data_IF_900843317223
#
_entry.id   IF_900843317223
#
_cell.length_a   1.000
_cell.length_b   1.000
_cell.length_c   1.000
_cell.angle_alpha   90.00
_cell.angle_beta   90.00
_cell.angle_gamma   90.00
#
_symmetry.space_group_name_H-M   'P 1'
#
loop_
_entity.id
_entity.type
_entity.pdbx_description
1 polymer ?
#
# COMPACT_ATOMS: atom_id res chain seq x y z
N UNK A 1 -2.52 -11.83 27.91
CA UNK A 1 -3.28 -10.86 26.56
C UNK A 1 -2.75 -11.07 25.04
N UNK A 2 -3.35 -12.00 24.37
CA UNK A 2 -3.28 -12.27 22.91
C UNK A 2 -3.30 -11.26 21.78
N UNK A 3 -1.47 -11.00 22.00
CA UNK A 3 -1.39 -9.85 21.17
C UNK A 3 -1.78 -10.62 19.24
N UNK A 4 -2.32 -10.07 18.24
CA UNK A 4 -2.25 -10.77 17.07
C UNK A 4 -1.21 -9.77 16.37
N UNK A 5 -0.50 -10.23 14.92
CA UNK A 5 0.40 -9.55 14.34
C UNK A 5 -0.65 -9.66 13.29
N UNK A 6 -1.10 -8.11 12.44
CA UNK A 6 -1.87 -7.92 11.41
C UNK A 6 -1.06 -7.08 10.14
N UNK A 7 -1.69 -6.85 9.24
CA UNK A 7 -1.43 -5.80 8.16
C UNK A 7 -2.05 -4.69 7.78
N UNK A 8 -1.57 -3.49 7.64
CA UNK A 8 -1.99 -2.26 7.76
C UNK A 8 -1.71 -1.51 6.06
N UNK A 9 -2.36 -1.49 5.36
CA UNK A 9 -2.28 -0.60 4.35
C UNK A 9 -1.95 0.74 4.77
N UNK A 10 -0.72 1.51 3.69
CA UNK A 10 -0.34 2.68 3.81
C UNK A 10 -0.24 3.61 2.38
N UNK A 11 -0.70 4.61 2.17
CA UNK A 11 0.43 5.04 0.78
C UNK A 11 0.80 6.45 1.39
N UNK A 12 1.86 6.60 0.68
CA UNK A 12 2.39 7.80 0.47
C UNK A 12 2.41 9.02 -0.23
N UNK A 13 2.10 10.21 0.22
CA UNK A 13 1.88 11.01 -0.63
C UNK A 13 2.31 12.15 -0.61
N UNK A 14 3.56 11.88 -1.82
CA UNK A 14 4.55 12.67 -2.26
C UNK A 14 4.30 13.93 -2.17
N UNK A 15 3.56 14.76 -2.42
CA UNK A 15 3.09 15.92 -2.43
C UNK A 15 2.77 16.68 -1.43
N UNK A 16 1.96 15.65 -0.96
CA UNK A 16 1.30 16.38 0.70
C UNK A 16 2.46 16.28 1.79
N UNK A 17 3.07 15.00 1.34
CA UNK A 17 4.52 14.77 2.21
C UNK A 17 3.90 13.56 4.01
N UNK A 18 2.76 13.14 3.55
CA UNK A 18 1.88 12.66 4.67
C UNK A 18 2.16 11.11 4.29
N UNK A 19 1.37 10.05 5.43
CA UNK A 19 0.84 8.92 4.82
C UNK A 19 0.02 9.25 5.03
N UNK A 20 -1.30 8.47 3.87
CA UNK A 20 -2.71 8.09 4.16
C UNK A 20 -2.83 6.80 4.44
N UNK A 21 -4.06 6.85 5.02
CA UNK A 21 -4.65 5.31 5.82
C UNK A 21 -5.98 5.07 6.10
N UNK A 22 -6.63 4.06 5.65
CA UNK A 22 -7.80 4.12 6.39
C UNK A 22 -7.74 3.97 8.19
N UNK A 23 -8.40 4.49 8.37
CA UNK A 23 -8.58 4.59 10.31
C UNK A 23 -9.07 3.00 10.64
N UNK A 24 -8.19 2.69 11.10
CA UNK A 24 -8.70 1.45 12.08
C UNK A 24 -8.64 0.07 11.23
N UNK A 25 -8.03 0.24 10.45
CA UNK A 25 -8.06 -0.64 8.90
C UNK A 25 -6.80 -1.70 9.02
N UNK A 26 -7.13 -2.92 9.74
CA UNK A 26 -6.16 -4.14 9.99
C UNK A 26 -6.59 -5.58 8.96
N UNK A 27 -5.83 -5.73 9.06
CA UNK A 27 -6.08 -7.58 7.73
C UNK A 27 -5.36 -8.58 8.15
N UNK A 28 -5.77 -9.79 7.90
CA UNK A 28 -4.88 -10.84 8.40
C UNK A 28 -3.70 -11.45 7.37
N UNK A 29 -4.19 -10.95 6.44
CA UNK A 29 -3.01 -11.69 5.16
C UNK A 29 -2.97 -10.56 4.50
N UNK A 30 -1.61 -10.76 3.91
CA UNK A 30 -1.10 -10.09 2.71
C UNK A 30 -1.86 -9.12 1.84
N UNK A 31 -2.53 -10.20 0.79
CA UNK A 31 -3.38 -9.78 0.05
C UNK A 31 -4.53 -8.95 0.51
N UNK A 32 -5.17 -8.91 1.36
CA UNK A 32 -6.11 -7.71 1.98
C UNK A 32 -5.31 -6.87 1.60
N UNK A 33 -4.67 -6.86 2.44
CA UNK A 33 -3.51 -5.39 2.61
C UNK A 33 -3.14 -4.54 1.40
N UNK A 34 -2.60 -5.72 0.40
CA UNK A 34 -2.41 -5.18 -1.07
C UNK A 34 -3.54 -4.84 -1.49
N UNK A 35 -4.42 -5.44 -1.73
CA UNK A 35 -5.86 -4.79 -2.00
C UNK A 35 -6.37 -3.47 -1.65
N UNK A 36 -6.20 -3.63 -0.12
CA UNK A 36 -6.57 -2.05 0.36
C UNK A 36 -5.38 -0.96 -0.37
N UNK A 37 -4.21 -1.57 -0.34
CA UNK A 37 -3.19 0.10 -0.91
C UNK A 37 -3.07 -0.01 -2.66
N UNK A 38 -3.92 -0.88 -3.41
CA UNK A 38 -4.06 -0.40 -4.44
C UNK A 38 -5.58 0.17 -4.50
N UNK A 39 -6.55 0.19 -3.51
CA UNK A 39 -7.98 1.07 -3.32
C UNK A 39 -7.13 2.51 -2.89
N UNK A 40 -6.24 2.80 -2.16
CA UNK A 40 -5.20 3.89 -1.52
C UNK A 40 -5.32 4.52 -2.60
N UNK A 41 -4.07 4.10 -3.87
CA UNK A 41 -3.47 4.21 -5.47
C UNK A 41 -4.27 4.47 -6.22
N UNK A 42 -5.71 3.96 -6.75
CA UNK A 42 -6.63 4.57 -7.41
C UNK A 42 -7.39 6.04 -6.48
N UNK A 43 -7.50 5.99 -5.57
CA UNK A 43 -7.77 7.39 -4.76
C UNK A 43 -6.43 8.22 -4.99
N UNK A 44 -5.70 8.38 -5.19
CA UNK A 44 -4.73 8.66 -5.08
C UNK A 44 -4.15 9.42 -6.85
N UNK A 45 -4.55 8.22 -7.73
CA UNK A 45 -4.83 8.37 -9.26
C UNK A 45 -5.53 9.40 -9.57
N UNK A 46 -7.04 9.22 -9.17
CA UNK A 46 -7.89 9.96 -9.39
C UNK A 46 -7.37 11.76 -8.49
N UNK A 47 -7.21 11.52 -7.61
CA UNK A 47 -6.61 12.95 -7.01
C UNK A 47 -5.74 14.04 -7.86
N UNK A 48 -4.78 13.14 -8.34
CA UNK A 48 -4.09 14.03 -9.00
C UNK A 48 -4.23 13.37 -10.64
N UNK A 49 -5.33 13.51 -10.83
CA UNK A 49 -5.22 13.60 -12.33
C UNK A 49 -4.94 12.28 -13.30
N UNK A 50 -4.39 11.38 -12.62
CA UNK A 50 -3.43 10.22 -13.28
C UNK A 50 -1.76 10.85 -14.28
N UNK A 51 -1.56 11.41 -13.18
CA UNK A 51 -0.62 11.99 -13.61
C UNK A 51 0.68 11.43 -12.39
N UNK A 52 0.70 10.46 -11.95
CA UNK A 52 1.27 9.98 -10.87
C UNK A 52 1.94 8.44 -11.97
N UNK A 53 2.95 8.83 -12.27
CA UNK A 53 3.69 7.57 -12.93
C UNK A 53 4.75 6.40 -12.03
N UNK A 54 4.02 5.38 -11.66
CA UNK A 54 4.63 4.52 -10.64
C UNK A 54 5.29 3.78 -11.49
N UNK A 55 6.12 3.43 -11.05
CA UNK A 55 7.63 2.36 -11.16
C UNK A 55 7.32 1.39 -10.81
N UNK A 56 6.71 0.37 -11.73
CA UNK A 56 6.31 -1.50 -11.65
C UNK A 56 7.91 -2.06 -11.88
N UNK A 57 8.61 -1.47 -12.61
CA UNK A 57 9.78 -2.27 -12.19
C UNK A 57 10.85 -2.13 -11.15
N UNK A 58 10.50 -1.11 -10.13
CA UNK A 58 11.13 -1.23 -8.85
C UNK A 58 11.42 -2.84 -8.08
N UNK A 59 11.93 -3.18 -7.98
CA UNK A 59 12.12 -4.32 -7.07
C UNK A 59 11.05 -3.52 -5.48
N UNK A 60 10.49 -4.92 -4.69
CA UNK A 60 9.52 -4.67 -3.78
C UNK A 60 10.35 -4.85 -2.44
N UNK A 61 10.61 -3.60 -1.76
CA UNK A 61 11.46 -3.64 -0.85
C UNK A 61 11.17 -4.03 1.16
N UNK A 62 11.51 -5.00 1.84
CA UNK A 62 10.83 -5.13 2.89
C UNK A 62 12.06 -4.54 3.73
N UNK A 63 11.87 -4.30 4.94
CA UNK A 63 12.22 -4.28 6.24
C UNK A 63 11.64 -4.92 7.31
N UNK A 64 12.15 -5.25 8.33
CA UNK A 64 11.15 -6.16 9.56
C UNK A 64 9.69 -5.90 9.77
N UNK A 65 9.09 -4.67 9.86
CA UNK A 65 7.70 -4.42 10.30
C UNK A 65 7.43 -3.41 8.78
N UNK A 66 7.75 -3.77 7.64
CA UNK A 66 7.22 -2.73 6.43
C UNK A 66 7.65 -3.65 5.36
N UNK A 67 7.07 -3.01 3.94
CA UNK A 67 7.02 -3.25 3.05
C UNK A 67 6.62 -2.41 2.00
N UNK A 68 7.24 -1.62 1.19
CA UNK A 68 7.11 -0.91 0.29
C UNK A 68 6.86 -1.24 -1.36
N UNK A 69 5.60 -1.58 -1.67
CA UNK A 69 5.23 -2.59 -3.06
C UNK A 69 5.23 -1.94 -4.26
N UNK A 70 5.31 -0.58 -4.16
CA UNK A 70 4.93 0.25 -5.55
C UNK A 70 5.82 2.00 -4.79
N UNK A 71 6.34 2.58 -6.29
CA UNK A 71 6.76 3.67 -5.21
C UNK A 71 6.49 4.44 -7.27
N UNK A 72 6.26 5.59 -6.86
CA UNK A 72 5.59 6.54 -7.99
C UNK A 72 5.87 8.31 -7.63
N UNK A 73 6.13 8.99 -8.90
CA UNK A 73 6.22 10.64 -9.29
C UNK A 73 5.45 11.31 -9.39
N UNK A 74 5.42 12.20 -9.02
CA UNK A 74 4.43 13.26 -10.41
C UNK A 74 5.02 13.45 -11.92
N UNK A 75 4.00 13.28 -12.80
CA UNK A 75 4.83 13.70 -14.06
C UNK A 75 5.99 12.52 -14.12
N UNK A 76 6.55 11.80 -13.58
CA UNK A 76 7.48 10.95 -13.70
C UNK A 76 8.90 11.77 -13.08
N UNK A 77 8.76 12.59 -12.49
CA UNK A 77 9.54 13.50 -12.06
C UNK A 77 10.57 13.11 -11.01
N UNK A 78 11.53 12.20 -11.27
CA UNK A 78 12.22 11.40 -10.04
C UNK A 78 12.96 12.42 -9.01
N UNK A 79 12.71 13.77 -9.28
CA UNK A 79 13.38 15.10 -8.60
C UNK A 79 12.27 15.13 -7.22
N UNK A 80 11.35 15.24 -7.52
CA UNK A 80 9.97 14.94 -6.85
C UNK A 80 10.08 14.33 -5.91
N UNK A 81 9.17 14.45 -4.49
CA UNK A 81 9.47 13.60 -3.55
C UNK A 81 8.08 12.43 -4.23
N UNK A 82 8.49 11.30 -3.78
CA UNK A 82 7.71 9.96 -4.13
C UNK A 82 6.56 9.23 -3.59
N UNK A 83 5.62 9.14 -4.74
CA UNK A 83 4.55 8.61 -3.63
C UNK A 83 5.03 6.99 -3.59
N UNK A 84 4.23 6.15 -2.70
CA UNK A 84 4.39 5.19 -2.30
C UNK A 84 3.27 4.09 -1.73
N UNK A 85 3.39 3.04 -1.99
CA UNK A 85 2.75 2.41 -1.57
C UNK A 85 3.32 0.95 -0.74
N UNK A 86 2.79 1.28 0.62
CA UNK A 86 3.37 0.39 1.40
C UNK A 86 2.64 -0.57 2.30
N UNK A 87 2.87 -1.33 2.93
CA UNK A 87 2.06 -2.68 4.02
C UNK A 87 3.15 -2.86 4.93
N UNK A 88 2.50 -2.19 6.55
CA UNK A 88 2.93 -2.78 7.60
C UNK A 88 2.47 -3.68 8.47
N UNK A 89 3.52 -4.37 9.23
CA UNK A 89 2.94 -5.10 9.92
C UNK A 89 2.96 -4.45 11.73
N UNK A 90 1.52 -5.01 12.10
CA UNK A 90 1.49 -3.89 13.24
C UNK A 90 0.61 -5.16 14.34
N UNK A 91 1.32 -5.07 15.67
CA UNK A 91 0.46 -5.52 16.69
C UNK A 91 -0.35 -4.94 17.14
N UNK A 92 -1.32 -5.68 17.06
CA UNK A 92 -3.05 -4.74 17.27
C UNK A 92 -3.53 -5.66 18.92
N UNK A 93 -3.91 -3.92 19.23
CA UNK A 93 -4.24 -4.12 20.73
C UNK A 93 -5.98 -4.60 20.40
N UNK A 94 -6.16 -5.15 21.73
CA UNK A 94 -7.91 -6.05 21.72
C UNK A 94 -8.81 -5.13 21.02
N UNK A 95 -9.08 -3.79 21.12
CA UNK A 95 -10.01 -3.07 21.18
C UNK A 95 -9.89 -2.63 19.44
N UNK A 96 -8.94 -2.94 18.93
CA UNK A 96 -9.51 -2.99 16.95
C UNK A 96 -9.60 -4.55 16.67
N UNK A 97 -10.40 -4.47 15.59
CA UNK A 97 -10.72 -5.63 15.06
C UNK A 97 -10.36 -5.56 13.76
N UNK A 98 -10.48 -6.68 12.67
CA UNK A 98 -9.73 -7.20 11.77
C UNK A 98 -10.85 -6.32 10.67
N UNK A 99 -10.53 -5.46 9.19
CA UNK A 99 -11.76 -5.39 8.98
C UNK A 99 -11.74 -5.77 7.25
N UNK A 100 -12.69 -5.82 6.55
CA UNK A 100 -12.79 -6.25 5.31
C UNK A 100 -11.78 -5.70 4.38
N UNK A 101 -11.31 -5.58 3.30
CA UNK A 101 -10.27 -4.71 2.50
C UNK A 101 -11.18 -3.87 1.46
N UNK A 102 -11.05 -2.52 1.12
CA UNK A 102 -11.26 -2.25 0.12
C UNK A 102 -10.77 -2.57 -1.21
N UNK A 103 -11.60 -3.47 -1.85
CA UNK A 103 -11.09 -3.81 -3.31
C UNK A 103 -10.78 -2.25 -4.55
N UNK A 104 -10.35 -1.67 -5.38
CA UNK A 104 -9.69 -1.30 -6.48
C UNK A 104 -10.72 -1.28 -7.38
N UNK A 105 -11.46 -0.26 -8.04
CA UNK A 105 -12.64 -0.47 -8.71
C UNK A 105 -11.98 -1.01 -10.29
N UNK A 106 -10.46 -0.49 -10.37
CA UNK A 106 -9.80 -0.88 -11.88
C UNK A 106 -8.51 -1.26 -10.95
N UNK A 107 -8.29 -2.18 -11.40
CA UNK A 107 -7.09 -3.08 -11.55
C UNK A 107 -6.38 -3.41 -12.88
N UNK A 108 -5.00 -3.19 -13.17
CA UNK A 108 -4.32 -3.36 -14.17
C UNK A 108 -3.80 -4.37 -14.28
N UNK A 109 -3.35 -4.96 -15.54
CA UNK A 109 -2.26 -6.57 -15.37
C UNK A 109 -0.66 -5.57 -14.31
N UNK A 110 -0.51 -4.62 -14.18
CA UNK A 110 0.70 -4.33 -13.61
C UNK A 110 -0.10 -4.39 -12.42
N UNK A 111 -0.80 -3.71 -11.90
CA UNK A 111 -1.36 -4.19 -10.50
C UNK A 111 -1.75 -5.54 -10.13
N UNK A 112 -2.02 -6.35 -11.02
CA UNK A 112 -2.19 -7.72 -10.58
C UNK A 112 -1.14 -8.28 -10.13
N UNK A 113 0.06 -7.94 -11.22
CA UNK A 113 1.48 -9.16 -11.16
C UNK A 113 2.02 -7.98 -9.69
N UNK A 114 1.92 -7.03 -9.39
CA UNK A 114 1.96 -6.71 -8.02
C UNK A 114 1.62 -7.38 -6.68
N UNK A 115 0.40 -7.50 -6.33
CA UNK A 115 -0.40 -8.46 -6.11
C UNK A 115 0.35 -9.97 -5.71
N UNK A 116 0.43 -10.50 -7.16
CA UNK A 116 1.15 -12.06 -6.90
C UNK A 116 2.63 -11.75 -6.43
N UNK A 117 3.39 -10.68 -6.83
CA UNK A 117 4.90 -11.10 -6.31
C UNK A 117 4.74 -10.36 -4.98
N UNK A 118 3.75 -9.60 -4.10
CA UNK A 118 3.88 -9.30 -2.80
C UNK A 118 4.11 -10.50 -2.07
N UNK A 119 2.77 -11.57 -2.47
CA UNK A 119 2.68 -12.60 -1.36
C UNK A 119 4.11 -13.70 -1.73
N UNK A 120 4.88 -13.55 -2.28
CA UNK A 120 6.60 -14.32 -2.61
C UNK A 120 7.60 -13.42 -1.89
N UNK A 121 7.15 -12.52 -1.15
CA UNK A 121 8.08 -12.02 -0.33
C UNK A 121 7.08 -11.74 1.04
N UNK A 122 8.43 -12.44 2.15
CA UNK A 122 7.87 -12.13 3.07
C UNK A 122 8.44 -10.57 3.93
N UNK A 123 7.59 -10.50 4.86
CA UNK A 123 7.82 -9.46 6.00
C UNK A 123 8.02 -9.51 7.48
#
# INVERSE_FOLDING_TARGET
>A
MTTSMVYQAQAGDGFKEKSVKRTNSFFNTLEEAVSEALALKEKMDTTYKNKIEWDYKMKITSSQNKMKILKGYLAGDKKSKAFYLQIKLVELQEEFGVVAPKKPKKISVKDKKVMTNVTKVSI
#
